data_IF_225638181434
#
_entry.id   IF_225638181434
#
_cell.length_a   1.000
_cell.length_b   1.000
_cell.length_c   1.000
_cell.angle_alpha   90.00
_cell.angle_beta   90.00
_cell.angle_gamma   90.00
#
_symmetry.space_group_name_H-M   'P 1'
#
loop_
_entity.id
_entity.type
_entity.pdbx_description
1 polymer ?
#
# COMPACT_ATOMS: atom_id res chain seq x y z
N UNK A 1 36.04 28.77 16.13
CA UNK A 1 34.55 27.97 15.76
C UNK A 1 33.92 28.15 15.09
N UNK A 2 34.08 27.48 13.34
CA UNK A 2 33.99 27.94 12.28
C UNK A 2 32.05 27.33 12.59
N UNK A 3 31.01 28.86 12.20
CA UNK A 3 29.71 28.58 12.26
C UNK A 3 29.24 27.29 11.17
N UNK A 4 28.47 26.25 11.41
CA UNK A 4 28.32 25.52 10.33
C UNK A 4 27.15 25.96 9.47
N UNK A 5 27.11 26.59 8.27
CA UNK A 5 26.11 27.49 7.38
C UNK A 5 24.88 27.12 7.81
N UNK A 6 23.61 27.81 8.45
CA UNK A 6 22.32 27.04 8.35
C UNK A 6 21.78 26.82 6.93
N UNK A 7 21.67 24.89 7.00
CA UNK A 7 21.75 24.80 5.49
C UNK A 7 20.10 25.00 5.01
N UNK A 8 20.41 26.18 3.84
CA UNK A 8 19.24 26.27 3.25
C UNK A 8 19.22 24.71 2.17
N UNK A 9 17.79 25.01 1.54
CA UNK A 9 17.26 23.98 0.64
C UNK A 9 17.88 23.54 -0.12
N UNK A 10 18.84 24.26 -1.07
CA UNK A 10 19.53 23.92 -1.59
C UNK A 10 20.66 23.32 -1.72
N UNK A 11 21.17 23.97 -0.73
CA UNK A 11 22.64 23.26 -0.42
C UNK A 11 22.44 21.59 0.31
N UNK A 12 21.15 21.70 1.19
CA UNK A 12 21.20 19.93 1.14
C UNK A 12 20.86 19.12 -0.01
N UNK A 13 20.56 19.90 -1.00
CA UNK A 13 20.50 19.21 -2.16
C UNK A 13 21.43 18.46 -2.60
N UNK A 14 22.38 19.89 -2.55
CA UNK A 14 23.88 19.73 -3.57
C UNK A 14 24.42 18.67 -2.74
N UNK A 15 24.42 18.39 -1.46
CA UNK A 15 24.90 17.44 -0.43
C UNK A 15 24.40 16.17 -0.64
N UNK A 16 23.31 16.28 -0.77
CA UNK A 16 22.39 14.73 -1.43
C UNK A 16 23.18 14.43 -2.79
N UNK A 17 23.05 15.23 -3.81
CA UNK A 17 23.29 15.10 -4.85
C UNK A 17 24.68 14.21 -5.26
N UNK A 18 25.40 14.64 -4.35
CA UNK A 18 26.91 13.94 -4.08
C UNK A 18 26.79 13.04 -3.45
N UNK A 19 26.47 12.71 -2.03
CA UNK A 19 26.65 11.71 -1.66
C UNK A 19 26.10 10.39 -2.30
N UNK A 20 24.63 10.82 -3.44
CA UNK A 20 24.30 10.02 -4.20
C UNK A 20 25.26 9.25 -5.66
N UNK A 21 25.76 10.03 -6.24
CA UNK A 21 26.83 10.07 -7.19
C UNK A 21 27.97 9.73 -6.69
N UNK A 22 28.79 9.41 -5.32
CA UNK A 22 29.55 8.66 -4.85
C UNK A 22 28.75 7.23 -4.63
N UNK A 23 27.88 7.03 -3.77
CA UNK A 23 26.93 5.60 -3.94
C UNK A 23 26.86 4.73 -5.17
N UNK A 24 26.44 5.79 -5.97
CA UNK A 24 26.22 5.21 -7.33
C UNK A 24 27.68 4.90 -8.40
N UNK A 25 28.80 5.70 -7.82
CA UNK A 25 29.94 4.89 -8.52
C UNK A 25 30.54 3.55 -7.67
N UNK A 26 30.16 3.07 -6.79
CA UNK A 26 30.53 1.93 -6.08
C UNK A 26 29.23 0.61 -6.70
N UNK A 27 28.51 1.05 -7.60
CA UNK A 27 27.03 -0.24 -8.37
C UNK A 27 27.30 -0.30 -9.68
N UNK A 28 27.50 -1.90 -9.69
CA UNK A 28 27.12 -2.17 -11.10
C UNK A 28 26.06 -1.01 -11.86
N UNK A 29 25.96 -1.58 -12.74
CA UNK A 29 25.19 -1.33 -14.26
C UNK A 29 23.62 -1.57 -13.74
N UNK A 30 23.35 -2.64 -13.52
CA UNK A 30 22.07 -2.96 -13.39
C UNK A 30 21.49 -2.52 -11.98
N UNK A 31 22.45 -2.46 -11.37
CA UNK A 31 22.47 -1.92 -9.80
C UNK A 31 22.57 -0.13 -9.67
N UNK A 32 22.81 0.60 -10.44
CA UNK A 32 22.68 2.18 -10.43
C UNK A 32 21.05 2.37 -11.84
N UNK A 33 20.62 1.36 -11.89
CA UNK A 33 19.27 1.36 -12.91
C UNK A 33 18.56 1.31 -11.58
N UNK A 34 18.15 0.30 -10.99
CA UNK A 34 17.62 -0.21 -9.76
C UNK A 34 17.52 0.75 -8.71
N UNK A 35 19.18 1.39 -8.73
CA UNK A 35 18.87 2.35 -7.40
C UNK A 35 18.25 3.75 -8.08
N UNK A 36 18.02 3.78 -9.40
CA UNK A 36 17.60 5.26 -9.83
C UNK A 36 15.91 5.26 -9.41
N UNK A 37 15.53 3.75 -10.11
CA UNK A 37 14.16 3.69 -10.15
C UNK A 37 13.53 3.64 -8.73
N UNK A 38 14.16 2.95 -7.38
CA UNK A 38 13.99 2.78 -6.06
C UNK A 38 13.78 4.27 -5.36
N UNK A 39 14.37 5.12 -5.65
CA UNK A 39 14.77 6.56 -5.48
C UNK A 39 14.34 7.74 -6.38
N UNK A 40 13.68 7.51 -7.24
CA UNK A 40 12.82 7.67 -7.90
C UNK A 40 11.41 8.07 -7.14
N UNK A 41 11.09 9.37 -6.86
CA UNK A 41 9.86 9.90 -6.31
C UNK A 41 8.56 9.59 -6.84
N UNK A 42 8.36 9.08 -7.77
CA UNK A 42 7.23 8.72 -8.41
C UNK A 42 7.15 7.31 -8.33
N UNK A 43 7.84 6.22 -7.54
CA UNK A 43 7.24 5.05 -6.95
C UNK A 43 7.06 5.45 -5.68
N UNK A 44 7.43 6.23 -5.10
CA UNK A 44 6.84 6.31 -3.73
C UNK A 44 5.37 6.86 -3.73
N UNK A 45 5.27 7.69 -4.03
CA UNK A 45 4.46 8.48 -4.78
C UNK A 45 3.01 7.42 -5.39
N UNK A 46 3.33 6.73 -6.31
CA UNK A 46 2.36 5.69 -7.04
C UNK A 46 1.86 4.61 -5.65
N UNK A 47 3.10 4.33 -4.80
CA UNK A 47 3.16 3.26 -3.62
C UNK A 47 1.62 3.96 -2.64
N UNK A 48 2.67 5.37 -2.41
CA UNK A 48 1.71 6.09 -1.28
C UNK A 48 0.42 6.45 -2.09
N UNK A 49 0.20 6.57 -3.03
CA UNK A 49 -1.47 6.45 -3.45
C UNK A 49 -2.66 5.30 -3.39
N UNK A 50 -1.57 4.65 -3.64
CA UNK A 50 -2.41 2.82 -3.96
C UNK A 50 -2.94 2.87 -2.37
N UNK A 51 -1.57 2.59 -1.30
CA UNK A 51 -2.04 2.13 -0.02
C UNK A 51 -2.60 3.44 0.64
N UNK A 52 -2.79 4.59 0.33
CA UNK A 52 -3.84 5.49 0.93
C UNK A 52 -5.00 5.61 0.12
N UNK A 53 -5.26 4.63 -0.73
CA UNK A 53 -6.88 4.30 -1.94
C UNK A 53 -7.24 3.19 -1.35
N UNK A 54 -6.17 2.19 -1.81
CA UNK A 54 -6.65 0.44 -1.54
C UNK A 54 -6.38 0.02 -0.30
N UNK A 55 -5.27 0.70 0.73
CA UNK A 55 -5.09 0.41 2.21
C UNK A 55 -5.57 0.67 3.30
N UNK A 56 -7.04 1.33 2.41
CA UNK A 56 -7.30 2.99 3.64
C UNK A 56 -8.16 1.84 4.91
N UNK A 57 -7.94 1.44 6.15
CA UNK A 57 -8.09 0.66 6.93
C UNK A 57 -9.59 0.01 6.74
N UNK A 58 -10.63 0.80 6.98
CA UNK A 58 -12.36 0.07 6.81
C UNK A 58 -12.36 -1.01 5.68
N UNK A 59 -11.62 -0.44 3.95
CA UNK A 59 -11.83 -1.33 3.11
C UNK A 59 -11.44 -2.84 3.48
N UNK A 60 -9.84 -2.86 4.25
CA UNK A 60 -9.11 -3.74 4.48
C UNK A 60 -9.75 -4.46 5.57
N UNK A 61 -10.58 -4.10 6.19
CA UNK A 61 -11.05 -4.85 7.69
C UNK A 61 -12.35 -5.58 7.00
N UNK A 62 -12.69 -4.71 6.04
CA UNK A 62 -14.59 -4.95 5.63
C UNK A 62 -14.11 -6.45 4.38
N UNK A 63 -12.87 -6.05 4.00
CA UNK A 63 -12.63 -7.64 2.85
C UNK A 63 -12.05 -8.56 3.71
N UNK A 64 -11.22 -8.53 4.75
CA UNK A 64 -11.20 -9.67 5.72
C UNK A 64 -11.98 -10.18 6.64
N UNK A 65 -12.93 -9.19 6.89
CA UNK A 65 -14.62 -9.96 7.34
C UNK A 65 -15.26 -10.98 6.25
N UNK A 66 -15.06 -9.91 5.26
CA UNK A 66 -16.01 -11.16 4.34
C UNK A 66 -15.40 -12.36 3.65
N UNK A 67 -14.05 -12.33 3.21
CA UNK A 67 -13.30 -13.31 3.29
C UNK A 67 -13.69 -14.74 4.27
N UNK A 68 -13.41 -14.36 5.55
CA UNK A 68 -13.65 -14.98 6.85
C UNK A 68 -14.80 -15.62 6.99
N UNK A 69 -15.95 -14.70 6.89
CA UNK A 69 -17.16 -15.15 6.74
C UNK A 69 -17.82 -15.97 5.56
N UNK A 70 -17.14 -15.54 4.52
CA UNK A 70 -17.18 -16.68 2.82
C UNK A 70 -16.57 -17.46 3.44
N UNK A 71 -15.51 -18.15 3.67
CA UNK A 71 -15.62 -19.46 3.89
C UNK A 71 -15.97 -20.28 5.03
N UNK A 72 -16.19 -19.15 6.25
CA UNK A 72 -16.62 -20.31 7.21
C UNK A 72 -18.29 -20.54 6.54
N UNK A 73 -19.27 -20.08 5.72
CA UNK A 73 -20.33 -20.93 5.31
C UNK A 73 -19.97 -21.45 4.20
N UNK A 74 -19.07 -21.37 3.34
CA UNK A 74 -19.00 -22.09 2.13
C UNK A 74 -18.30 -23.84 3.17
N UNK A 75 -17.04 -23.45 3.62
CA UNK A 75 -16.08 -25.08 4.53
C UNK A 75 -17.20 -25.30 5.30
N UNK A 76 -18.17 -24.12 6.01
CA UNK A 76 -18.82 -25.42 7.13
C UNK A 76 -20.45 -26.20 5.89
N UNK A 77 -20.83 -25.61 5.13
CA UNK A 77 -21.81 -25.74 4.15
C UNK A 77 -20.93 -27.05 3.27
N UNK A 78 -19.85 -27.25 2.88
CA UNK A 78 -18.88 -28.07 2.04
C UNK A 78 -18.93 -29.24 2.68
N UNK A 79 -18.46 -29.21 4.05
CA UNK A 79 -18.14 -30.57 4.79
C UNK A 79 -19.48 -31.35 5.08
N UNK A 80 -20.40 -30.85 4.69
CA UNK A 80 -21.74 -31.57 5.25
C UNK A 80 -22.06 -32.29 3.87
N UNK A 81 -21.12 -32.26 2.22
CA UNK A 81 -21.87 -32.22 1.33
C UNK A 81 -20.83 -33.15 0.57
N UNK A 82 -19.26 -33.40 0.79
CA UNK A 82 -18.08 -33.91 0.09
C UNK A 82 -18.02 -33.29 -1.31
N UNK A 83 -18.24 -31.89 -1.41
CA UNK A 83 -17.62 -30.95 -2.38
C UNK A 83 -16.11 -30.82 -2.26
N UNK A 84 -15.44 -30.99 -3.45
CA UNK A 84 -14.09 -30.54 -3.93
C UNK A 84 -14.73 -28.79 -3.52
N UNK A 85 -13.79 -28.03 -2.22
CA UNK A 85 -14.12 -26.52 -2.49
C UNK A 85 -13.26 -26.04 -2.99
N UNK A 86 -13.39 -24.76 -4.11
CA UNK A 86 -12.03 -24.39 -4.80
C UNK A 86 -12.00 -23.22 -3.68
N UNK A 87 -10.32 -22.72 -3.51
CA UNK A 87 -10.00 -21.70 -2.74
C UNK A 87 -10.64 -19.95 -3.30
N UNK A 88 -10.88 -20.18 -4.69
CA UNK A 88 -11.55 -19.21 -5.55
C UNK A 88 -12.51 -18.06 -4.57
N UNK A 89 -13.47 -18.91 -3.95
CA UNK A 89 -14.57 -18.46 -3.18
C UNK A 89 -13.90 -17.17 -1.59
N UNK A 90 -13.35 -17.61 -1.41
CA UNK A 90 -11.92 -16.81 -0.62
C UNK A 90 -11.95 -15.58 -1.09
N UNK A 91 -11.35 -15.41 -1.93
CA UNK A 91 -10.65 -14.50 -2.54
C UNK A 91 -11.84 -13.44 -3.38
N UNK A 92 -13.18 -14.17 -3.62
CA UNK A 92 -14.40 -13.58 -3.71
C UNK A 92 -15.04 -13.16 -2.89
N UNK A 93 -15.05 -13.65 -1.80
CA UNK A 93 -15.66 -13.26 -0.68
C UNK A 93 -15.14 -12.08 0.11
N UNK A 94 -13.73 -12.20 -0.08
CA UNK A 94 -12.64 -10.63 0.71
C UNK A 94 -12.89 -9.46 -0.45
N UNK A 95 -13.13 -9.56 -1.99
CA UNK A 95 -13.45 -8.48 -2.94
C UNK A 95 -14.85 -7.91 -2.33
N UNK A 96 -15.54 -8.55 -1.94
CA UNK A 96 -17.29 -8.12 -2.29
C UNK A 96 -17.10 -7.82 -0.42
N UNK A 97 -16.61 -7.90 0.29
CA UNK A 97 -16.25 -7.28 1.71
C UNK A 97 -15.67 -5.98 1.54
N UNK A 98 -14.29 -6.32 0.85
CA UNK A 98 -14.47 -4.84 0.38
C UNK A 98 -14.54 -3.87 -0.29
N UNK A 99 -15.12 -4.21 -1.20
CA UNK A 99 -16.67 -3.20 -1.89
C UNK A 99 -17.28 -2.88 -0.63
N UNK A 100 -17.90 -3.72 -0.03
CA UNK A 100 -18.62 -2.97 1.37
C UNK A 100 -18.05 -2.03 2.43
N UNK A 101 -16.99 -1.95 2.20
CA UNK A 101 -16.21 -1.64 3.70
C UNK A 101 -16.04 0.20 2.53
N UNK A 102 -15.23 -0.03 1.12
CA UNK A 102 -15.11 1.12 0.56
C UNK A 102 -16.51 1.81 0.21
N UNK A 103 -17.14 1.54 0.15
CA UNK A 103 -18.84 2.08 0.10
C UNK A 103 -19.03 2.85 1.26
N UNK A 104 -19.01 2.04 2.16
CA UNK A 104 -19.25 2.77 3.65
C UNK A 104 -18.16 4.03 3.45
N UNK A 105 -17.07 3.98 3.49
CA UNK A 105 -15.98 4.86 3.51
C UNK A 105 -16.44 5.68 2.71
N UNK A 106 -17.05 5.52 1.23
CA UNK A 106 -17.61 6.50 0.41
C UNK A 106 -19.15 7.39 1.49
N UNK A 107 -19.27 6.73 1.40
CA UNK A 107 -20.70 7.34 2.13
C UNK A 107 -20.34 8.18 3.76
N UNK A 108 -19.42 7.40 4.63
CA UNK A 108 -19.03 8.58 5.51
C UNK A 108 -18.28 9.68 5.29
N UNK A 109 -17.66 9.65 4.15
CA UNK A 109 -16.98 11.23 3.83
C UNK A 109 -17.71 12.22 2.88
N UNK A 110 -18.96 11.32 2.66
CA UNK A 110 -19.86 12.22 1.72
C UNK A 110 -21.18 12.93 2.88
N UNK A 111 -21.47 11.96 3.57
CA UNK A 111 -21.87 12.56 5.15
C UNK A 111 -21.18 13.46 5.77
N UNK A 112 -19.99 13.67 5.42
CA UNK A 112 -19.08 14.80 6.27
C UNK A 112 -18.63 14.31 7.81
N UNK A 113 -18.81 13.04 8.37
CA UNK A 113 -18.42 12.51 9.79
C UNK A 113 -17.18 12.33 9.60
N UNK A 114 -16.27 13.38 9.84
CA UNK A 114 -14.72 13.40 9.91
C UNK A 114 -14.36 13.93 11.22
N UNK A 115 -14.26 12.75 11.32
CA UNK A 115 -13.59 12.76 12.86
C UNK A 115 -11.78 13.11 12.26
N UNK A 116 -11.54 14.07 12.68
CA UNK A 116 -9.84 14.48 12.50
C UNK A 116 -8.68 13.04 13.66
#
# INVERSE_FOLDING_TARGET
MKKKPKATPAIRKKAFDRTMTQARSHMNGPQKIFSSIIHARPLGIIGDLLASTIARPIPLIGGMIGMILSLALIYGTAKNIGYEVSSFEGIAGFVIGWLIGAITEFFQLLAGFKKK
#
